data_IF_047316191452
#
_entry.id   IF_047316191452
#
_cell.length_a   1.000
_cell.length_b   1.000
_cell.length_c   1.000
_cell.angle_alpha   90.00
_cell.angle_beta   90.00
_cell.angle_gamma   90.00
#
_symmetry.space_group_name_H-M   'P 1'
#
loop_
_entity.id
_entity.type
_entity.pdbx_description
1 polymer ?
#
# COMPACT_ATOMS: atom_id res chain seq x y z
N UNK A 1 7.97 8.06 5.74
CA UNK A 1 7.62 8.21 4.04
C UNK A 1 7.42 6.19 3.52
N UNK A 2 8.37 5.48 4.20
CA UNK A 2 7.73 4.11 3.52
C UNK A 2 6.33 3.68 4.11
N UNK A 3 6.46 3.73 5.60
CA UNK A 3 5.45 3.18 6.72
C UNK A 3 4.30 4.21 6.24
N UNK A 4 4.48 5.18 5.85
CA UNK A 4 3.22 6.02 5.74
C UNK A 4 2.05 6.22 6.30
N UNK A 5 2.24 6.09 8.07
CA UNK A 5 0.71 6.08 8.37
C UNK A 5 0.30 7.84 8.17
N UNK A 6 -1.11 8.00 7.78
CA UNK A 6 -1.37 9.15 8.12
C UNK A 6 -3.17 9.10 9.03
N UNK A 7 -3.20 10.33 9.21
CA UNK A 7 -4.32 10.44 9.48
C UNK A 7 -5.82 11.03 8.78
N UNK A 8 -6.65 10.79 8.75
CA UNK A 8 -8.17 11.26 7.37
C UNK A 8 -9.25 10.87 7.77
N UNK A 9 -9.86 10.92 6.87
CA UNK A 9 -11.17 10.50 6.69
C UNK A 9 -11.73 9.55 6.06
N UNK A 10 -12.71 8.74 6.11
CA UNK A 10 -13.07 7.40 5.22
C UNK A 10 -14.53 8.24 4.75
N UNK A 11 -14.58 8.50 3.57
CA UNK A 11 -16.04 8.79 3.30
C UNK A 11 -16.86 8.00 2.17
N UNK A 12 -18.15 8.76 2.36
CA UNK A 12 -19.12 7.65 1.19
C UNK A 12 -19.89 8.99 0.06
N UNK A 13 -19.16 8.88 -0.98
CA UNK A 13 -20.27 9.72 -2.00
C UNK A 13 -21.89 8.40 -2.70
N UNK A 14 -22.61 8.87 -2.71
CA UNK A 14 -23.82 8.35 -3.15
C UNK A 14 -23.84 7.71 -4.85
N UNK A 15 -23.38 7.07 -5.12
CA UNK A 15 -23.59 6.25 -6.82
C UNK A 15 -24.80 5.08 -6.96
N UNK A 16 -25.52 5.36 -7.50
CA UNK A 16 -26.93 4.83 -7.72
C UNK A 16 -27.69 4.13 -6.72
N UNK A 17 -27.43 4.69 -5.19
CA UNK A 17 -27.81 4.35 -4.07
C UNK A 17 -27.37 3.29 -3.71
N UNK A 18 -25.31 3.34 -3.73
CA UNK A 18 -24.77 2.25 -3.50
C UNK A 18 -23.84 3.53 -2.81
N UNK A 19 -22.63 2.93 -1.72
CA UNK A 19 -21.54 3.73 -1.15
C UNK A 19 -20.72 3.87 -1.87
N UNK A 20 -20.34 4.54 -2.58
CA UNK A 20 -18.50 5.11 -3.16
C UNK A 20 -17.85 5.55 -1.95
N UNK A 21 -16.72 4.71 -1.27
CA UNK A 21 -16.17 4.63 -0.37
C UNK A 21 -15.05 5.18 -0.84
N UNK A 22 -14.24 6.43 -0.43
CA UNK A 22 -12.99 7.57 -0.68
C UNK A 22 -12.39 7.44 0.75
N UNK A 23 -11.02 7.33 0.69
CA UNK A 23 -9.86 7.72 2.20
C UNK A 23 -9.40 8.95 1.34
N UNK A 24 -9.15 10.15 2.55
CA UNK A 24 -8.11 11.54 1.75
C UNK A 24 -7.91 11.70 3.39
N UNK A 25 -6.90 12.39 3.20
CA UNK A 25 -6.03 13.15 4.43
C UNK A 25 -6.37 14.57 4.37
N UNK A 26 -6.88 15.31 3.49
CA UNK A 26 -7.79 16.64 3.37
C UNK A 26 -8.81 16.60 3.34
N UNK A 27 -9.93 16.44 4.07
CA UNK A 27 -11.18 16.39 3.95
C UNK A 27 -11.43 18.32 4.37
N UNK A 28 -10.44 19.02 4.66
CA UNK A 28 -10.81 20.28 4.81
C UNK A 28 -10.82 20.58 3.41
N UNK A 29 -10.44 20.12 2.53
CA UNK A 29 -11.04 20.36 0.95
C UNK A 29 -12.20 19.89 0.61
N UNK A 30 -12.65 18.68 1.18
CA UNK A 30 -13.93 18.30 0.11
C UNK A 30 -14.54 18.73 -0.10
N UNK A 31 -15.19 20.31 0.26
CA UNK A 31 -16.38 21.10 -0.85
C UNK A 31 -15.50 21.54 -2.22
N UNK A 32 -14.12 21.31 -2.36
CA UNK A 32 -13.65 21.74 -3.83
C UNK A 32 -13.50 20.14 -4.65
N UNK A 33 -13.86 19.07 -4.31
CA UNK A 33 -13.91 18.10 -4.73
C UNK A 33 -14.83 18.43 -6.51
N UNK A 34 -14.42 17.91 -7.47
CA UNK A 34 -14.97 18.35 -8.83
C UNK A 34 -15.20 17.09 -9.41
N UNK A 35 -14.72 15.90 -9.37
CA UNK A 35 -14.13 14.65 -9.71
C UNK A 35 -14.41 13.54 -8.87
N UNK A 36 -14.67 12.39 -9.40
CA UNK A 36 -14.07 11.08 -8.71
C UNK A 36 -12.81 10.58 -9.50
N UNK A 37 -12.41 9.63 -8.97
CA UNK A 37 -11.16 9.05 -9.55
C UNK A 37 -11.31 7.11 -8.96
N UNK A 38 -11.37 6.35 -10.19
CA UNK A 38 -11.39 4.92 -9.70
C UNK A 38 -10.14 4.37 -10.09
N UNK A 39 -9.74 3.23 -9.92
CA UNK A 39 -9.09 2.42 -10.00
C UNK A 39 -9.98 1.89 -11.60
N UNK A 40 -8.70 1.23 -12.50
CA UNK A 40 -9.28 0.47 -13.89
C UNK A 40 -9.83 -1.06 -13.28
N UNK A 41 -9.64 -1.77 -11.88
CA UNK A 41 -9.73 -3.09 -11.55
C UNK A 41 -11.25 -2.67 -10.70
N UNK A 42 -11.41 -1.34 -10.21
CA UNK A 42 -12.71 -0.98 -9.68
C UNK A 42 -13.99 -1.65 -9.96
N UNK A 43 -14.83 -2.30 -9.21
CA UNK A 43 -15.95 -2.82 -9.33
C UNK A 43 -17.29 -1.99 -10.51
N UNK A 44 -17.08 -0.90 -9.76
CA UNK A 44 -17.82 0.01 -11.06
C UNK A 44 -17.23 0.51 -11.92
N UNK A 45 -16.07 0.71 -12.16
CA UNK A 45 -15.26 0.55 -13.69
C UNK A 45 -15.65 -0.48 -14.70
N UNK A 46 -15.43 -1.37 -13.89
CA UNK A 46 -15.82 -2.78 -14.58
C UNK A 46 -17.63 -3.19 -15.10
N UNK A 47 -18.39 -2.41 -14.25
CA UNK A 47 -19.75 -2.35 -14.51
C UNK A 47 -19.98 -1.43 -15.50
N UNK A 48 -19.82 -0.11 -15.73
CA UNK A 48 -19.42 0.81 -16.64
C UNK A 48 -19.21 0.60 -17.84
N UNK A 49 -18.07 -0.33 -18.19
CA UNK A 49 -17.29 -1.05 -18.99
C UNK A 49 -18.15 -1.72 -20.09
N UNK A 50 -19.41 -2.37 -19.06
CA UNK A 50 -20.31 -3.45 -19.83
C UNK A 50 -21.16 -2.76 -21.03
N UNK A 51 -21.26 -1.94 -21.11
CA UNK A 51 -22.09 -1.41 -22.66
C UNK A 51 -21.07 0.19 -23.00
N UNK A 52 -20.21 0.16 -22.85
CA UNK A 52 -18.65 0.84 -23.38
C UNK A 52 -17.60 0.16 -23.80
N UNK A 53 -17.74 -0.62 -25.14
CA UNK A 53 -16.57 -0.66 -25.76
C UNK A 53 -15.43 -0.15 -25.53
N UNK A 54 -15.22 1.74 -25.82
CA UNK A 54 -14.32 2.25 -25.27
C UNK A 54 -13.59 2.43 -24.44
N UNK A 55 -14.03 2.34 -22.67
CA UNK A 55 -13.97 2.09 -21.60
C UNK A 55 -13.40 0.78 -21.41
N UNK A 56 -14.09 -0.57 -21.83
CA UNK A 56 -13.30 -2.07 -21.90
C UNK A 56 -11.93 -1.66 -21.97
N UNK A 57 -12.04 -1.22 -23.56
CA UNK A 57 -10.19 -0.90 -23.72
C UNK A 57 -9.58 -0.56 -23.11
N UNK A 58 -9.92 1.35 -22.46
CA UNK A 58 -9.46 1.56 -21.52
C UNK A 58 -8.43 0.91 -20.64
N UNK A 59 -9.44 0.28 -19.80
CA UNK A 59 -9.04 -0.44 -18.40
C UNK A 59 -8.37 -1.77 -19.11
N UNK A 60 -8.65 -2.53 -19.88
CA UNK A 60 -8.02 -3.80 -20.11
C UNK A 60 -6.11 -3.01 -20.53
N UNK A 61 -6.09 -1.98 -21.32
CA UNK A 61 -4.58 -1.70 -21.24
C UNK A 61 -3.77 -1.34 -20.02
N UNK A 62 -4.72 -0.49 -19.17
CA UNK A 62 -4.34 -0.01 -17.35
C UNK A 62 -4.30 -1.40 -16.89
N UNK A 63 -5.08 -2.15 -16.97
CA UNK A 63 -4.97 -3.77 -15.85
C UNK A 63 -3.72 -4.20 -15.58
N UNK A 64 -3.24 -5.03 -17.04
CA UNK A 64 -1.87 -5.10 -17.53
C UNK A 64 -0.71 -4.63 -17.58
N UNK A 65 -0.53 -3.29 -16.80
CA UNK A 65 0.99 -2.81 -17.02
C UNK A 65 0.91 -2.55 -15.58
N UNK A 66 2.52 -3.55 -15.36
CA UNK A 66 3.33 -3.29 -13.89
C UNK A 66 3.76 -2.48 -14.18
N UNK A 67 3.08 -1.33 -13.30
CA UNK A 67 3.80 -0.09 -12.89
C UNK A 67 4.58 -0.15 -11.78
N UNK A 68 6.10 0.10 -11.89
CA UNK A 68 6.57 0.03 -9.72
C UNK A 68 6.05 1.36 -9.66
N UNK A 69 5.74 1.26 -8.40
CA UNK A 69 5.41 2.34 -7.60
C UNK A 69 6.11 3.57 -7.93
N UNK A 70 7.25 3.79 -8.02
CA UNK A 70 8.93 4.64 -8.42
C UNK A 70 8.45 5.46 -9.68
N UNK A 71 7.66 4.61 -11.22
CA UNK A 71 7.49 5.14 -12.13
C UNK A 71 5.98 5.72 -12.16
N UNK A 72 5.46 5.56 -11.28
CA UNK A 72 3.55 6.12 -11.38
C UNK A 72 3.92 7.96 -11.28
N UNK A 73 5.12 8.07 -10.50
CA UNK A 73 4.63 9.38 -10.28
C UNK A 73 5.10 10.42 -11.70
N UNK A 74 5.83 9.92 -12.71
CA UNK A 74 6.42 10.13 -13.72
C UNK A 74 5.59 9.67 -14.75
N UNK A 75 4.41 8.63 -15.05
CA UNK A 75 3.21 8.58 -15.88
C UNK A 75 3.13 9.87 -15.98
N UNK A 76 2.48 9.41 -17.44
CA UNK A 76 1.68 10.33 -18.07
C UNK A 76 0.32 9.58 -17.80
N UNK A 77 -0.55 10.85 -16.67
CA UNK A 77 -1.85 10.68 -16.14
C UNK A 77 -2.80 10.42 -17.22
N UNK A 78 -3.55 9.01 -17.04
CA UNK A 78 -4.74 9.24 -18.46
C UNK A 78 -5.81 8.52 -17.47
N UNK A 79 -7.32 9.09 -18.24
CA UNK A 79 -8.10 8.68 -17.48
C UNK A 79 -9.03 8.78 -18.96
N UNK A 80 -10.99 8.13 -18.80
CA UNK A 80 -11.80 8.12 -18.91
C UNK A 80 -12.96 7.93 -18.16
N UNK A 81 -13.58 9.35 -18.56
CA UNK A 81 -15.12 9.39 -18.48
C UNK A 81 -15.67 8.24 -18.43
N UNK A 82 -16.60 7.33 -17.34
CA UNK A 82 -17.51 6.62 -16.85
C UNK A 82 -18.67 6.75 -17.80
N UNK A 83 -19.35 8.00 -17.52
CA UNK A 83 -20.86 8.76 -17.84
C UNK A 83 -21.94 8.58 -16.66
N UNK A 84 -21.20 8.12 -15.18
CA UNK A 84 -21.30 7.79 -14.05
C UNK A 84 -21.49 9.60 -13.10
N UNK A 85 -22.31 9.50 -12.15
CA UNK A 85 -22.22 10.44 -11.36
C UNK A 85 -22.54 10.19 -10.20
N UNK A 86 -21.71 10.82 -9.29
CA UNK A 86 -21.69 9.90 -7.77
C UNK A 86 -22.15 11.95 -6.83
N UNK A 87 -22.85 11.53 -6.00
CA UNK A 87 -23.79 13.09 -5.34
C UNK A 87 -22.76 12.28 -3.67
N UNK A 88 -22.25 14.26 -3.93
CA UNK A 88 -21.13 14.55 -2.95
C UNK A 88 -22.05 14.46 -1.63
N UNK A 89 -21.72 14.25 -0.61
CA UNK A 89 -22.33 13.69 1.15
C UNK A 89 -22.88 15.32 1.96
N UNK A 90 -22.07 16.56 1.25
CA UNK A 90 -22.23 17.39 2.04
C UNK A 90 -23.16 18.43 1.34
N UNK A 91 -22.81 18.59 0.23
CA UNK A 91 -23.40 19.79 -0.92
C UNK A 91 -24.57 19.18 -1.46
N UNK A 92 -24.49 17.65 -1.45
CA UNK A 92 -25.64 16.84 -1.92
C UNK A 92 -25.63 17.26 -4.32
N UNK A 93 -24.19 17.88 -4.21
CA UNK A 93 -24.37 18.19 -6.29
C UNK A 93 -23.51 16.75 -6.51
N UNK A 94 -24.28 16.65 -7.95
CA UNK A 94 -23.61 15.32 -8.58
C UNK A 94 -22.15 15.63 -9.15
N UNK A 95 -21.01 14.35 -9.10
CA UNK A 95 -19.49 14.44 -9.08
C UNK A 95 -19.35 13.62 -10.67
N UNK A 96 -19.21 14.36 -11.38
CA UNK A 96 -18.56 12.69 -12.24
C UNK A 96 -17.55 11.72 -11.94
N UNK A 97 -17.53 10.66 -12.42
CA UNK A 97 -16.82 9.53 -11.76
C UNK A 97 -15.95 9.30 -13.21
N UNK A 98 -14.72 8.77 -12.89
CA UNK A 98 -13.64 9.29 -13.90
C UNK A 98 -12.62 7.66 -13.80
N UNK A 99 -12.21 6.59 -14.53
CA UNK A 99 -11.46 6.01 -14.84
C UNK A 99 -10.30 6.44 -14.92
N UNK A 100 -9.12 6.29 -13.64
CA UNK A 100 -7.84 6.95 -13.65
C UNK A 100 -6.84 5.85 -13.81
N UNK A 101 -5.92 5.91 -14.71
CA UNK A 101 -4.41 5.16 -14.56
C UNK A 101 -3.73 5.15 -13.31
N UNK A 102 -3.81 6.30 -12.54
CA UNK A 102 -2.75 6.48 -11.04
C UNK A 102 -3.11 6.22 -10.20
N UNK A 103 -4.49 6.06 -9.91
CA UNK A 103 -5.48 4.96 -8.77
C UNK A 103 -5.24 3.81 -8.83
N UNK A 104 -4.64 3.33 -7.58
CA UNK A 104 -4.72 2.02 -7.53
C UNK A 104 -5.58 0.92 -6.65
N UNK A 105 -5.97 0.07 -6.79
CA UNK A 105 -7.02 -0.90 -6.40
C UNK A 105 -6.64 -1.18 -5.10
N UNK A 106 -5.27 -1.50 -5.12
CA UNK A 106 -4.76 -1.90 -3.91
C UNK A 106 -4.14 -0.82 -2.53
N UNK A 107 -4.71 0.31 -2.89
CA UNK A 107 -4.65 1.42 -1.80
C UNK A 107 -6.22 2.01 -1.54
N UNK A 108 -6.17 2.17 -0.19
CA UNK A 108 -7.52 2.81 0.41
C UNK A 108 -8.78 1.46 -0.27
N UNK A 109 -10.02 2.32 -0.71
CA UNK A 109 -11.14 1.29 -1.33
C UNK A 109 -10.59 1.45 -2.90
N UNK A 110 -9.45 1.76 -3.75
CA UNK A 110 -9.77 1.81 -4.94
C UNK A 110 -10.14 3.42 -5.74
N UNK A 111 -10.59 4.39 -4.74
CA UNK A 111 -11.07 5.35 -5.14
C UNK A 111 -10.94 6.73 -4.55
N UNK A 112 -10.61 7.51 -5.20
CA UNK A 112 -10.22 8.76 -4.37
C UNK A 112 -11.41 10.06 -5.04
N UNK A 113 -11.59 10.98 -3.92
CA UNK A 113 -12.04 12.07 -4.34
C UNK A 113 -10.91 12.91 -4.99
N UNK A 114 -11.08 13.99 -6.30
CA UNK A 114 -10.18 14.62 -6.67
C UNK A 114 -10.30 16.07 -6.28
N UNK A 115 -9.49 17.14 -6.03
CA UNK A 115 -9.76 18.20 -5.31
C UNK A 115 -8.77 19.16 -6.25
N UNK A 116 -8.80 19.39 -7.62
CA UNK A 116 -7.92 20.12 -7.98
C UNK A 116 -7.41 21.60 -7.96
N UNK A 117 -7.81 22.12 -6.68
CA UNK A 117 -7.31 23.39 -6.22
C UNK A 117 -6.42 23.16 -5.50
N UNK A 118 -6.45 21.91 -4.92
CA UNK A 118 -5.29 21.54 -3.99
C UNK A 118 -4.53 20.53 -3.76
N UNK A 119 -4.38 19.25 -5.22
CA UNK A 119 -3.51 18.27 -5.53
C UNK A 119 -2.93 18.51 -6.56
N UNK A 120 -2.01 18.65 -6.83
CA UNK A 120 -1.02 18.69 -8.10
C UNK A 120 -1.64 17.88 -9.08
N UNK A 121 -2.02 16.63 -8.06
CA UNK A 121 -2.26 15.36 -9.70
C UNK A 121 -3.21 15.61 -10.02
N UNK A 122 -4.43 16.28 -9.70
CA UNK A 122 -5.43 16.38 -10.10
C UNK A 122 -5.37 18.03 -10.81
N UNK A 123 -4.89 18.92 -10.08
CA UNK A 123 -4.47 19.42 -11.20
C UNK A 123 -4.45 19.13 -12.71
N UNK A 124 -3.48 18.54 -12.74
CA UNK A 124 -2.88 18.26 -13.88
C UNK A 124 -3.48 17.25 -14.68
N UNK A 125 -4.73 16.61 -14.36
CA UNK A 125 -5.40 15.77 -14.51
C UNK A 125 -6.35 16.88 -14.88
N UNK A 126 -7.37 17.50 -14.42
CA UNK A 126 -8.41 18.45 -14.30
C UNK A 126 -7.95 19.43 -15.20
N UNK A 127 -6.84 20.11 -15.58
CA UNK A 127 -6.15 20.80 -16.87
C UNK A 127 -6.60 20.04 -18.00
N UNK A 128 -5.64 18.87 -18.06
CA UNK A 128 -5.66 17.81 -19.31
C UNK A 128 -7.34 17.30 -19.99
N UNK A 129 -8.03 17.48 -19.16
CA UNK A 129 -9.45 17.03 -19.14
C UNK A 129 -10.74 17.68 -19.07
N UNK A 130 -9.91 19.39 -18.75
CA UNK A 130 -10.96 20.51 -18.88
C UNK A 130 -12.04 19.95 -17.91
N UNK A 131 -12.02 19.68 -16.32
CA UNK A 131 -12.49 19.46 -15.60
C UNK A 131 -12.52 20.67 -14.61
N UNK A 132 -13.72 21.20 -13.61
CA UNK A 132 -13.53 22.33 -13.07
C UNK A 132 -12.30 22.03 -11.79
N UNK A 133 -11.98 23.35 -12.06
CA UNK A 133 -10.93 23.46 -10.61
C UNK A 133 -11.76 24.86 -9.68
N UNK A 134 -11.98 24.21 -8.28
CA UNK A 134 -12.82 25.26 -7.91
C UNK A 134 -11.84 25.21 -6.32
N UNK A 135 -11.26 26.60 -6.09
CA UNK A 135 -10.51 26.93 -4.82
C UNK A 135 -11.42 27.02 -3.47
N UNK A 136 -11.09 25.98 -2.44
CA UNK A 136 -11.65 26.43 -1.16
C UNK A 136 -10.93 26.33 0.06
N UNK A 137 -8.96 26.49 -0.41
CA UNK A 137 -8.37 27.38 0.60
C UNK A 137 -7.88 28.35 -0.13
N UNK A 138 -7.57 29.28 0.86
CA UNK A 138 -6.82 30.15 0.39
C UNK A 138 -5.80 31.12 1.96
N UNK A 139 -4.45 31.70 1.50
CA UNK A 139 -3.85 32.04 2.20
C UNK A 139 -4.38 32.55 3.57
N UNK A 140 -4.30 32.64 5.01
CA UNK A 140 -4.52 33.45 5.95
C UNK A 140 -3.93 34.26 5.92
N UNK A 141 -4.64 35.87 5.56
CA UNK A 141 -4.15 37.23 5.56
C UNK A 141 -2.93 37.20 7.03
N UNK A 142 -1.96 37.74 6.69
CA UNK A 142 -0.93 37.61 7.28
C UNK A 142 -0.49 39.43 7.78
N UNK A 143 -1.69 40.49 7.31
CA UNK A 143 -1.62 41.48 7.58
C UNK A 143 -0.21 42.41 6.99
N UNK A 144 0.38 41.90 6.20
CA UNK A 144 1.35 42.18 5.41
C UNK A 144 1.55 42.51 3.83
N UNK A 145 0.23 42.77 3.10
CA UNK A 145 -0.50 42.83 2.20
C UNK A 145 0.49 42.54 0.97
N UNK A 146 0.84 41.40 1.28
CA UNK A 146 1.45 40.60 -0.14
C UNK A 146 0.07 39.75 -0.31
N UNK A 147 -1.02 40.11 -1.28
CA UNK A 147 -1.78 39.01 -1.87
C UNK A 147 -1.50 38.44 -2.92
N UNK A 148 -1.66 37.38 -2.17
CA UNK A 148 -1.00 36.18 -3.10
C UNK A 148 -2.40 35.69 -4.20
N UNK A 149 -2.66 36.33 -5.08
CA UNK A 149 -3.62 35.79 -5.70
C UNK A 149 -3.70 34.22 -6.29
N UNK A 150 -4.75 33.29 -6.38
CA UNK A 150 -4.69 32.40 -6.54
C UNK A 150 -5.23 32.24 -8.56
N UNK A 151 -4.44 31.01 -9.19
CA UNK A 151 -4.73 31.34 -10.74
C UNK A 151 -4.92 29.32 -10.64
N UNK A 152 -5.90 29.25 -11.47
CA UNK A 152 -6.44 28.09 -11.78
C UNK A 152 -5.67 27.97 -13.18
N UNK A 153 -4.76 28.48 -13.71
CA UNK A 153 -4.24 28.19 -14.43
C UNK A 153 -2.72 27.90 -14.38
N UNK A 154 -2.27 27.90 -13.08
CA UNK A 154 -0.84 27.36 -13.06
C UNK A 154 -1.04 26.86 -12.00
N UNK A 155 -0.19 25.65 -11.79
CA UNK A 155 -0.31 25.27 -10.53
C UNK A 155 0.90 25.77 -9.32
N UNK A 156 0.76 26.24 -8.47
CA UNK A 156 1.99 26.91 -7.23
C UNK A 156 2.10 25.93 -5.60
N UNK A 157 2.86 25.43 -5.12
CA UNK A 157 3.03 24.76 -4.06
C UNK A 157 1.59 25.29 -3.11
N UNK A 158 2.24 26.27 -2.51
CA UNK A 158 0.91 26.87 -1.41
C UNK A 158 0.00 26.35 -1.37
N UNK A 159 -0.58 25.78 -3.09
CA UNK A 159 -2.05 25.34 -2.82
C UNK A 159 -2.38 24.17 -2.30
N UNK A 160 -1.05 23.42 -2.06
CA UNK A 160 -1.14 22.17 -1.18
C UNK A 160 -0.64 22.59 0.24
N UNK A 161 -0.57 23.73 0.69
CA UNK A 161 -0.51 24.04 1.92
C UNK A 161 -1.29 23.79 3.03
N UNK A 162 -0.75 23.36 4.35
CA UNK A 162 -1.90 23.30 5.51
C UNK A 162 -1.90 24.17 6.45
N UNK A 163 -0.93 25.26 6.40
CA UNK A 163 -0.36 25.96 7.62
C UNK A 163 -0.55 27.32 7.10
N UNK A 164 -1.00 28.31 7.97
CA UNK A 164 -1.34 29.59 7.13
C UNK A 164 -2.19 30.17 6.07
N UNK A 165 -2.93 29.35 6.12
CA UNK A 165 -4.47 29.37 5.09
C UNK A 165 -6.05 28.91 6.05
N UNK A 166 -6.73 29.63 5.61
CA UNK A 166 -8.04 29.08 5.71
C UNK A 166 -9.43 28.57 4.82
N UNK A 167 -10.07 27.72 5.40
CA UNK A 167 -11.21 27.58 4.71
C UNK A 167 -11.79 28.89 3.56
N UNK A 168 -12.35 28.67 2.26
CA UNK A 168 -12.81 29.66 1.37
C UNK A 168 -13.89 28.68 0.57
N UNK A 169 -15.24 29.21 0.44
CA UNK A 169 -16.13 28.91 -0.60
C UNK A 169 -16.77 27.42 -0.40
N UNK A 170 -16.49 27.12 1.31
CA UNK A 170 -17.02 25.65 2.08
C UNK A 170 -17.96 25.50 2.89
N UNK A 171 -19.05 27.12 2.51
CA UNK A 171 -19.95 27.53 3.38
C UNK A 171 -19.94 27.43 4.82
N UNK A 172 -20.97 26.85 5.80
CA UNK A 172 -20.70 26.49 7.16
C UNK A 172 -18.98 26.08 7.49
N UNK A 173 -18.10 25.89 6.72
CA UNK A 173 -16.77 25.44 7.07
C UNK A 173 -15.79 26.76 6.85
N UNK A 174 -16.50 27.54 6.11
CA UNK A 174 -15.26 29.24 5.62
C UNK A 174 -15.34 29.63 7.00
N UNK A 175 -13.70 30.06 6.73
CA UNK A 175 -12.80 30.73 7.95
C UNK A 175 -11.78 30.29 8.68
N UNK A 176 -12.28 28.38 8.69
CA UNK A 176 -11.42 27.78 9.62
C UNK A 176 -9.85 27.81 8.92
N UNK A 177 -9.32 27.38 10.05
CA UNK A 177 -7.91 26.78 9.22
C UNK A 177 -7.95 25.23 9.35
N UNK A 178 -6.69 24.60 8.95
CA UNK A 178 -6.57 23.22 8.52
C UNK A 178 -7.17 21.87 9.58
N UNK A 179 -6.81 22.45 10.64
CA UNK A 179 -7.29 21.50 12.06
C UNK A 179 -8.67 21.91 12.24
N UNK A 180 -9.03 22.89 12.36
CA UNK A 180 -10.61 23.04 12.81
C UNK A 180 -11.82 22.90 11.33
N UNK A 181 -11.20 23.07 10.21
CA UNK A 181 -11.95 23.15 9.36
C UNK A 181 -11.94 20.95 9.05
N UNK A 182 -10.58 20.34 9.05
CA UNK A 182 -10.72 18.66 9.29
C UNK A 182 -11.69 18.42 10.19
N UNK A 183 -11.78 18.71 11.47
CA UNK A 183 -12.84 17.95 12.46
C UNK A 183 -14.04 18.78 12.44
N UNK A 184 -14.17 19.75 11.49
CA UNK A 184 -15.93 20.30 11.51
C UNK A 184 -16.55 19.35 10.44
N UNK A 185 -15.54 18.98 9.65
CA UNK A 185 -16.16 18.46 8.37
C UNK A 185 -16.12 16.57 8.34
N UNK A 186 -15.45 16.47 9.04
CA UNK A 186 -14.86 15.19 9.90
C UNK A 186 -16.74 14.89 10.32
N UNK A 187 -16.73 15.35 11.95
CA UNK A 187 -18.02 15.60 12.85
C UNK A 187 -19.03 15.78 11.59
N UNK A 188 -19.03 16.36 10.44
CA UNK A 188 -20.21 16.46 9.87
C UNK A 188 -20.53 15.56 8.74
N UNK A 189 -19.84 14.30 8.68
CA UNK A 189 -19.72 13.75 7.61
C UNK A 189 -20.03 12.15 8.79
N UNK A 190 -19.71 12.20 9.95
CA UNK A 190 -19.77 10.81 11.05
C UNK A 190 -21.26 11.50 11.41
N UNK A 191 -21.63 12.65 11.35
CA UNK A 191 -23.41 12.84 11.89
C UNK A 191 -24.61 12.72 11.17
N UNK A 192 -23.86 12.64 9.75
CA UNK A 192 -24.76 11.80 8.89
C UNK A 192 -23.97 10.52 8.31
N UNK A 193 -23.85 9.63 9.00
CA UNK A 193 -23.61 8.19 9.15
C UNK A 193 -22.81 8.03 7.09
N UNK A 194 -21.87 9.21 6.90
CA UNK A 194 -21.03 9.23 5.64
C UNK A 194 -19.82 9.43 5.45
N UNK A 195 -18.99 8.86 7.01
CA UNK A 195 -17.77 8.87 7.02
C UNK A 195 -17.12 8.75 8.68
N UNK A 196 -15.99 8.95 8.53
CA UNK A 196 -15.55 8.05 9.83
C UNK A 196 -14.02 8.58 9.82
N UNK A 197 -13.62 9.07 11.30
CA UNK A 197 -12.01 9.70 11.14
C UNK A 197 -11.50 7.76 11.27
N UNK A 198 -10.11 7.94 9.96
CA UNK A 198 -9.44 6.32 9.98
C UNK A 198 -7.99 6.99 10.09
N UNK A 199 -7.65 5.87 10.59
CA UNK A 199 -5.44 6.00 10.48
C UNK A 199 -5.57 4.69 9.75
N UNK A 200 -4.42 5.25 8.23
CA UNK A 200 -3.98 4.46 7.48
C UNK A 200 -2.89 4.63 7.00
N UNK A 201 -2.47 3.79 6.87
CA UNK A 201 -0.57 3.02 5.97
C UNK A 201 -0.70 3.23 5.09
N UNK A 202 0.39 3.93 4.35
CA UNK A 202 1.33 3.60 2.84
C UNK A 202 1.32 2.06 2.91
N UNK A 203 1.96 1.26 3.76
CA UNK A 203 2.65 0.35 3.83
C UNK A 203 1.60 -0.81 3.47
N UNK A 204 2.32 -2.48 2.49
CA UNK A 204 1.32 -3.07 2.87
C UNK A 204 1.84 -4.23 3.36
N UNK A 205 1.19 -5.17 3.27
CA UNK A 205 1.47 -6.34 4.29
C UNK A 205 2.68 -7.16 3.01
N UNK A 206 3.40 -7.74 3.19
CA UNK A 206 4.22 -8.67 3.16
C UNK A 206 4.07 -10.02 2.16
N UNK A 207 3.95 -9.58 0.65
CA UNK A 207 3.84 -11.14 0.15
C UNK A 207 5.29 -11.80 -0.15
N UNK A 208 4.96 -13.18 1.24
CA UNK A 208 6.20 -13.91 1.09
C UNK A 208 6.54 -15.12 0.09
N UNK A 209 5.47 -15.37 -0.95
CA UNK A 209 5.62 -16.41 -1.61
C UNK A 209 6.06 -16.04 -3.04
N UNK A 210 7.03 -17.09 -3.31
CA UNK A 210 7.97 -16.72 -4.69
C UNK A 210 7.30 -18.42 -5.52
N UNK A 211 6.90 -18.25 -6.69
CA UNK A 211 6.78 -18.91 -7.49
C UNK A 211 8.33 -19.57 -8.30
N UNK A 212 9.33 -19.52 -7.13
CA UNK A 212 10.71 -19.84 -8.00
C UNK A 212 10.82 -21.45 -6.42
N UNK A 213 11.60 -22.23 -7.49
CA UNK A 213 12.41 -23.23 -6.86
C UNK A 213 13.49 -23.60 -5.07
N UNK A 214 14.41 -22.06 -5.52
CA UNK A 214 15.88 -22.07 -4.55
C UNK A 214 15.30 -21.31 -3.32
N UNK A 215 14.13 -21.96 -2.34
CA UNK A 215 13.91 -21.17 -1.47
C UNK A 215 13.23 -22.03 -0.54
N UNK A 216 12.71 -21.40 1.00
CA UNK A 216 12.42 -22.74 1.72
C UNK A 216 11.10 -23.00 1.74
N UNK A 217 10.49 -24.28 1.30
CA UNK A 217 9.44 -24.42 1.27
C UNK A 217 8.31 -23.98 2.45
N UNK A 218 7.27 -23.29 1.85
CA UNK A 218 6.16 -22.87 2.75
C UNK A 218 5.49 -24.22 3.13
N UNK A 219 5.31 -24.20 4.47
CA UNK A 219 4.34 -25.16 5.13
C UNK A 219 3.53 -25.46 5.05
N UNK A 220 2.68 -25.03 4.46
CA UNK A 220 1.03 -25.67 4.38
C UNK A 220 0.71 -26.51 3.79
N UNK A 221 -0.13 -27.03 3.58
CA UNK A 221 -1.15 -28.58 3.22
C UNK A 221 -2.35 -28.01 2.74
N UNK A 222 -2.74 -28.06 1.59
CA UNK A 222 -4.10 -27.66 0.56
C UNK A 222 -5.04 -28.93 0.56
N UNK A 223 -6.36 -28.70 1.01
CA UNK A 223 -6.80 -29.76 0.98
C UNK A 223 -7.96 -29.37 0.68
N UNK A 224 -8.79 -30.25 -0.27
CA UNK A 224 -10.25 -29.84 -1.14
C UNK A 224 -11.33 -29.39 0.18
N UNK A 225 -11.30 -30.36 1.12
CA UNK A 225 -12.36 -30.83 2.44
C UNK A 225 -11.95 -29.90 3.26
N UNK A 226 -10.83 -29.66 3.67
CA UNK A 226 -10.42 -28.96 5.16
C UNK A 226 -9.48 -27.12 4.46
N UNK A 227 -9.50 -27.12 3.40
CA UNK A 227 -8.99 -25.81 3.20
C UNK A 227 -7.49 -25.61 3.03
N UNK A 228 -6.34 -24.68 3.53
CA UNK A 228 -5.38 -24.57 3.89
C UNK A 228 -4.70 -24.90 5.17
N UNK A 229 -3.92 -25.93 5.62
CA UNK A 229 -3.42 -26.45 7.13
C UNK A 229 -1.91 -26.06 7.16
N UNK A 230 -1.67 -26.13 8.11
CA UNK A 230 -0.51 -25.86 8.49
C UNK A 230 0.36 -27.35 8.61
N UNK A 231 1.63 -27.79 7.85
CA UNK A 231 1.84 -29.03 8.35
C UNK A 231 2.77 -29.17 9.68
N UNK A 232 2.52 -30.26 10.38
CA UNK A 232 2.19 -30.49 11.61
C UNK A 232 3.84 -30.30 12.26
N UNK A 233 4.21 -29.71 13.58
CA UNK A 233 5.77 -29.28 13.69
C UNK A 233 6.65 -30.28 13.73
N UNK A 234 5.94 -31.59 14.05
CA UNK A 234 6.38 -32.96 14.60
C UNK A 234 7.31 -33.08 13.14
N UNK A 235 6.47 -32.88 11.76
CA UNK A 235 6.68 -33.36 10.28
C UNK A 235 7.75 -31.94 9.81
N UNK A 236 7.75 -30.90 10.60
CA UNK A 236 9.46 -30.25 10.02
C UNK A 236 10.59 -30.45 10.25
N UNK A 237 11.71 -30.36 9.35
CA UNK A 237 10.91 -29.54 8.15
C UNK A 237 10.42 -29.68 7.00
N UNK A 238 9.97 -29.32 6.26
CA UNK A 238 9.69 -29.77 4.79
C UNK A 238 10.43 -29.89 3.85
N UNK A 239 11.37 -30.42 3.96
CA UNK A 239 12.80 -30.84 2.81
C UNK A 239 12.64 -30.76 1.21
N UNK A 240 13.31 -29.08 1.00
CA UNK A 240 13.21 -28.44 -0.45
C UNK A 240 14.36 -30.11 -1.00
N UNK A 241 13.67 -30.98 -2.18
CA UNK A 241 14.31 -31.74 -3.31
C UNK A 241 15.25 -31.45 -3.32
N UNK A 242 16.78 -31.57 -3.68
CA UNK A 242 17.21 -31.32 -4.02
C UNK A 242 18.26 -31.94 -5.43
N UNK A 243 17.61 -32.78 -6.17
CA UNK A 243 17.66 -33.90 -6.98
C UNK A 243 16.45 -33.38 -8.04
N UNK A 244 16.73 -32.11 -8.82
CA UNK A 244 15.76 -31.62 -9.68
C UNK A 244 16.65 -31.15 -11.35
N UNK A 245 15.67 -31.39 -12.23
CA UNK A 245 15.63 -31.54 -13.23
C UNK A 245 15.04 -29.72 -13.87
N UNK A 246 15.39 -28.67 -14.53
CA UNK A 246 15.07 -27.43 -14.60
C UNK A 246 14.64 -27.51 -16.25
N UNK A 247 13.70 -27.60 -16.63
CA UNK A 247 12.65 -27.36 -17.40
C UNK A 247 11.65 -25.81 -17.89
N UNK A 248 12.48 -25.27 -18.43
CA UNK A 248 11.59 -23.91 -19.50
C UNK A 248 12.00 -22.91 -17.98
N UNK A 249 10.63 -21.81 -17.99
CA UNK A 249 10.68 -20.75 -16.82
C UNK A 249 9.52 -21.63 -15.92
N UNK A 250 10.03 -21.51 -15.15
CA UNK A 250 9.05 -22.02 -13.57
C UNK A 250 10.03 -22.24 -12.72
N UNK A 251 8.52 -22.57 -11.42
CA UNK A 251 9.43 -23.51 -10.22
C UNK A 251 8.65 -24.67 -10.54
N UNK A 252 10.28 -25.76 -10.67
CA UNK A 252 9.89 -27.75 -10.84
C UNK A 252 8.80 -27.89 -9.70
N UNK A 253 8.57 -27.68 -8.65
CA UNK A 253 7.72 -28.14 -7.09
C UNK A 253 6.68 -28.55 -7.75
N UNK A 254 5.83 -28.01 -8.98
CA UNK A 254 4.41 -28.26 -9.33
C UNK A 254 4.71 -29.63 -10.38
N UNK A 255 5.79 -29.90 -10.90
CA UNK A 255 5.66 -30.72 -11.85
C UNK A 255 6.02 -32.04 -11.21
N UNK A 256 6.77 -31.83 -9.42
CA UNK A 256 7.01 -32.84 -8.72
C UNK A 256 6.49 -33.96 -8.00
N UNK A 257 5.49 -34.82 -8.64
CA UNK A 257 4.27 -35.71 -7.37
C UNK A 257 5.03 -36.07 -5.94
N UNK A 258 5.81 -36.28 -6.39
CA UNK A 258 6.81 -36.94 -5.30
C UNK A 258 6.69 -36.37 -3.90
N UNK A 259 6.93 -35.15 -4.29
CA UNK A 259 6.98 -33.64 -3.43
C UNK A 259 5.98 -33.32 -2.69
N UNK A 260 4.89 -32.88 -3.77
CA UNK A 260 3.53 -32.07 -3.27
C UNK A 260 2.33 -32.94 -3.20
N UNK A 261 2.65 -33.88 -3.63
CA UNK A 261 1.64 -35.10 -3.15
C UNK A 261 1.16 -36.00 -1.57
N UNK A 262 0.42 -35.13 -0.79
CA UNK A 262 0.39 -35.93 0.54
C UNK A 262 -0.86 -36.15 1.15
N UNK A 263 -0.72 -36.54 2.69
CA UNK A 263 -2.29 -36.39 3.10
C UNK A 263 -2.73 -35.28 4.02
N UNK A 264 -4.01 -34.80 3.88
CA UNK A 264 -4.50 -34.14 5.16
C UNK A 264 -4.04 -34.45 6.22
N UNK A 265 -3.56 -33.53 7.16
CA UNK A 265 -3.48 -33.53 8.52
C UNK A 265 -4.51 -33.73 9.46
N UNK A 266 -5.79 -33.05 8.93
CA UNK A 266 -7.00 -32.95 9.12
C UNK A 266 -7.74 -34.27 9.17
N UNK A 267 -8.01 -34.11 8.00
CA UNK A 267 -9.14 -35.82 7.70
C UNK A 267 -8.14 -36.61 7.02
N UNK A 268 -7.18 -37.12 6.79
CA UNK A 268 -6.16 -38.09 6.61
C UNK A 268 -6.44 -37.97 4.93
N UNK A 269 -7.54 -37.51 4.02
CA UNK A 269 -7.45 -37.11 2.61
C UNK A 269 -6.36 -37.26 1.83
N UNK A 270 -6.61 -37.10 0.73
CA UNK A 270 -5.68 -37.21 -0.61
C UNK A 270 -5.33 -35.57 -0.23
N UNK A 271 -4.00 -34.81 -0.40
CA UNK A 271 -3.70 -33.54 -0.31
C UNK A 271 -2.72 -33.07 -1.37
N UNK A 272 -2.21 -31.60 -0.83
CA UNK A 272 -0.88 -31.19 -2.03
C UNK A 272 -0.47 -29.96 -1.27
N UNK A 273 0.94 -30.61 -1.21
CA UNK A 273 1.73 -29.05 -0.05
C UNK A 273 1.86 -27.74 -1.06
N UNK A 274 2.76 -26.84 -0.29
CA UNK A 274 2.10 -25.88 -1.12
C UNK A 274 3.40 -25.80 -1.94
N UNK A 275 3.72 -25.33 -3.16
CA UNK A 275 4.91 -25.28 -4.13
C UNK A 275 5.64 -23.83 -4.28
N UNK A 276 4.85 -22.75 -3.92
CA UNK A 276 5.86 -21.92 -3.93
C UNK A 276 6.89 -21.73 -2.72
N UNK A 277 7.69 -21.17 -2.05
CA UNK A 277 8.87 -21.21 -1.22
C UNK A 277 8.80 -19.52 -0.50
N UNK A 278 9.54 -19.26 0.51
CA UNK A 278 9.45 -18.26 0.60
C UNK A 278 10.40 -17.16 0.07
N UNK A 279 10.04 -15.92 0.26
CA UNK A 279 10.81 -14.75 -0.16
C UNK A 279 12.22 -14.37 0.57
N UNK A 280 13.17 -14.51 0.09
CA UNK A 280 15.10 -15.01 0.90
C UNK A 280 15.00 -13.76 1.64
N UNK A 281 14.13 -12.83 1.92
CA UNK A 281 13.74 -11.47 3.08
C UNK A 281 13.37 -12.42 4.48
N UNK A 282 12.61 -13.33 4.15
CA UNK A 282 12.75 -14.08 5.03
C UNK A 282 13.39 -14.51 5.94
N UNK A 283 14.60 -15.45 5.51
CA UNK A 283 15.49 -16.14 6.35
C UNK A 283 16.69 -14.83 6.77
N UNK A 284 16.99 -13.94 6.05
CA UNK A 284 18.02 -12.34 6.19
C UNK A 284 17.00 -12.04 7.29
N UNK A 285 15.84 -11.78 7.93
CA UNK A 285 15.19 -11.22 8.85
C UNK A 285 15.29 -11.32 10.28
N UNK A 286 15.75 -12.44 10.18
CA UNK A 286 16.18 -12.98 11.64
C UNK A 286 17.24 -13.87 12.08
N UNK A 287 18.75 -13.91 11.04
CA UNK A 287 19.97 -14.47 10.71
C UNK A 287 20.45 -14.16 11.65
N UNK A 288 20.47 -12.67 12.34
CA UNK A 288 21.42 -11.84 13.47
C UNK A 288 21.10 -12.89 14.70
N UNK A 289 19.77 -13.10 15.08
CA UNK A 289 19.76 -13.69 16.60
C UNK A 289 20.26 -15.14 16.59
N UNK A 290 19.78 -16.07 15.18
CA UNK A 290 20.53 -17.26 14.71
C UNK A 290 21.46 -17.95 15.01
N UNK A 291 22.72 -16.64 14.77
CA UNK A 291 24.23 -16.56 15.20
C UNK A 291 24.37 -16.55 16.54
N UNK A 292 24.05 -16.21 17.64
CA UNK A 292 24.00 -16.08 19.25
C UNK A 292 24.02 -17.91 19.06
N UNK A 293 22.93 -18.74 18.56
CA UNK A 293 22.41 -19.87 19.20
C UNK A 293 22.75 -21.32 17.95
N UNK A 294 23.45 -20.85 16.79
CA UNK A 294 23.71 -21.26 15.77
C UNK A 294 23.66 -23.15 15.81
N UNK A 295 24.51 -23.24 16.78
CA UNK A 295 24.29 -25.14 17.38
C UNK A 295 23.17 -25.53 17.68
N UNK A 296 22.04 -24.85 17.88
CA UNK A 296 20.83 -25.58 18.60
C UNK A 296 20.08 -26.23 17.93
N UNK A 297 19.91 -27.69 17.95
CA UNK A 297 19.18 -27.91 16.62
C UNK A 297 18.06 -28.46 17.19
N UNK A 298 17.15 -28.16 18.50
CA UNK A 298 16.04 -28.41 19.46
C UNK A 298 15.00 -27.20 19.30
N UNK A 299 15.41 -25.92 18.78
CA UNK A 299 15.02 -24.62 19.10
C UNK A 299 15.40 -23.55 17.89
N UNK A 300 14.34 -23.06 17.75
CA UNK A 300 14.62 -21.68 17.11
C UNK A 300 15.71 -20.53 17.69
N UNK A 301 15.34 -20.34 18.71
CA UNK A 301 16.94 -19.48 19.76
C UNK A 301 16.41 -19.91 20.81
N UNK A 302 17.31 -20.00 21.65
CA UNK A 302 18.16 -20.56 23.12
C UNK A 302 18.49 -18.76 23.81
N UNK A 303 18.61 -18.79 24.83
CA UNK A 303 18.95 -17.77 25.98
C UNK A 303 19.79 -17.17 25.58
N UNK A 304 21.17 -17.61 24.65
CA UNK A 304 22.35 -16.68 23.90
C UNK A 304 21.64 -15.75 23.26
N UNK A 305 20.52 -15.71 22.65
CA UNK A 305 19.68 -14.86 21.82
C UNK A 305 19.30 -13.84 22.36
N UNK A 306 18.87 -13.79 23.54
CA UNK A 306 19.09 -12.32 24.78
C UNK A 306 19.90 -11.59 25.49
N UNK A 307 21.27 -12.87 25.64
CA UNK A 307 22.80 -12.24 25.79
C UNK A 307 23.43 -11.50 24.58
N UNK A 308 23.34 -11.86 23.27
CA UNK A 308 23.98 -10.98 22.43
C UNK A 308 23.26 -10.25 21.87
N UNK A 309 21.45 -9.86 22.03
CA UNK A 309 20.44 -9.27 21.17
C UNK A 309 20.22 -8.01 22.15
N UNK A 310 20.32 -6.55 21.92
CA UNK A 310 19.92 -6.52 20.39
C UNK A 310 21.60 -6.09 20.16
N UNK A 311 21.92 -6.32 18.61
CA UNK A 311 23.07 -5.65 18.18
C UNK A 311 23.67 -4.64 18.06
N UNK A 312 24.67 -4.33 19.20
CA UNK A 312 25.34 -2.95 19.01
C UNK A 312 25.75 -2.36 17.77
N UNK A 313 26.14 -2.66 16.84
CA UNK A 313 26.82 -1.99 15.89
C UNK A 313 26.12 -2.91 14.17
N UNK A 314 25.47 -2.35 13.82
CA UNK A 314 25.10 -3.36 12.39
C UNK A 314 25.56 -2.09 11.10
N UNK A 315 26.50 -2.79 10.19
CA UNK A 315 27.10 -1.94 9.58
C UNK A 315 26.57 -3.26 7.61
N UNK A 316 26.29 -1.93 6.77
CA UNK A 316 24.91 -2.54 5.35
C UNK A 316 25.50 -1.60 4.48
N UNK A 317 24.91 -1.67 3.50
CA UNK A 317 24.50 -0.78 2.42
C UNK A 317 23.52 0.01 2.40
N UNK A 318 23.34 1.04 1.93
CA UNK A 318 22.08 1.98 2.14
C UNK A 318 20.73 1.76 1.44
N UNK A 319 21.30 0.35 0.45
CA UNK A 319 19.90 -0.49 -0.49
C UNK A 319 19.24 -1.51 0.01
N UNK A 320 19.75 -1.84 1.60
CA UNK A 320 18.85 -2.29 1.80
C UNK A 320 18.36 -1.06 3.42
N UNK A 321 18.35 -0.16 3.16
CA UNK A 321 17.62 1.25 4.42
C UNK A 321 15.99 0.85 4.50
N UNK A 322 15.07 0.27 3.28
CA UNK A 322 14.01 0.15 3.39
C UNK A 322 13.60 -1.58 3.56
N UNK A 323 14.02 -2.18 2.65
CA UNK A 323 13.11 -3.89 2.74
C UNK A 323 13.94 -4.40 3.90
N UNK A 324 15.09 -4.96 3.81
CA UNK A 324 15.90 -5.48 4.85
C UNK A 324 15.83 -5.08 6.02
N UNK A 325 15.87 -3.71 6.58
CA UNK A 325 15.58 -3.27 7.78
C UNK A 325 14.75 -3.14 8.05
N UNK A 326 13.61 -3.14 7.94
CA UNK A 326 12.00 -3.14 7.97
C UNK A 326 11.82 -4.38 8.23
N UNK A 327 11.93 -5.15 7.48
CA UNK A 327 11.61 -7.06 7.57
C UNK A 327 12.74 -7.24 8.70
N UNK A 328 13.30 -7.33 9.57
CA UNK A 328 14.20 -7.42 10.44
C UNK A 328 13.64 -6.73 11.45
N UNK A 329 13.38 -5.59 11.62
CA UNK A 329 12.61 -4.82 12.62
C UNK A 329 11.46 -5.58 13.04
N UNK A 330 10.55 -5.77 11.40
CA UNK A 330 9.23 -6.54 12.13
C UNK A 330 9.23 -7.87 12.95
N UNK A 331 10.29 -8.77 11.89
CA UNK A 331 10.62 -9.99 12.43
C UNK A 331 11.03 -9.91 14.36
N UNK A 332 11.69 -9.15 14.34
CA UNK A 332 12.34 -8.97 15.72
C UNK A 332 11.47 -8.65 16.79
N UNK A 333 10.18 -8.07 15.92
CA UNK A 333 9.23 -7.81 17.10
C UNK A 333 7.95 -9.18 17.44
N UNK A 334 7.83 -10.00 16.40
CA UNK A 334 7.35 -11.43 16.04
C UNK A 334 8.51 -12.32 17.40
N UNK A 335 9.62 -11.76 16.96
CA UNK A 335 9.94 -13.05 17.90
C UNK A 335 10.24 -12.81 19.43
N UNK A 336 10.26 -11.26 20.01
CA UNK A 336 9.80 -10.45 20.84
C UNK A 336 8.33 -10.99 21.56
N UNK A 337 7.33 -10.73 20.37
CA UNK A 337 6.04 -11.58 20.96
C UNK A 337 5.67 -12.59 21.28
N UNK A 338 6.64 -13.66 20.75
CA UNK A 338 6.71 -14.80 21.05
C UNK A 338 7.61 -15.60 22.08
N UNK A 339 7.99 -14.06 22.73
CA UNK A 339 9.12 -14.74 24.12
C UNK A 339 10.50 -14.95 23.85
N UNK A 340 11.08 -14.95 22.21
CA UNK A 340 12.24 -15.76 22.22
C UNK A 340 13.01 -14.54 21.88
N UNK A 341 13.00 -13.50 22.35
CA UNK A 341 13.46 -11.98 22.79
C UNK A 341 13.11 -11.28 23.99
N UNK A 342 13.95 -10.24 24.19
CA UNK A 342 13.33 -9.04 25.38
C UNK A 342 13.43 -7.87 24.81
N UNK A 343 14.28 -7.48 23.37
CA UNK A 343 14.40 -6.20 23.29
C UNK A 343 12.97 -5.84 22.23
N UNK A 344 12.85 -4.46 22.01
CA UNK A 344 12.19 -4.13 20.76
C UNK A 344 12.85 -4.08 19.28
N UNK A 345 14.23 -3.64 19.06
CA UNK A 345 14.51 -3.56 18.16
C UNK A 345 16.02 -3.90 18.01
N UNK A 346 16.24 -4.68 16.70
CA UNK A 346 17.46 -5.84 16.50
C UNK A 346 18.65 -4.80 16.64
N UNK A 347 19.06 -3.58 16.39
CA UNK A 347 20.05 -2.79 16.21
C UNK A 347 20.00 -1.82 16.58
N UNK A 348 21.02 -1.29 17.97
CA UNK A 348 20.93 -0.03 18.20
C UNK A 348 21.98 1.01 17.47
N UNK A 349 22.76 0.64 16.63
CA UNK A 349 23.84 1.60 15.57
C UNK A 349 23.60 1.07 14.49
N UNK A 350 23.62 1.60 13.44
CA UNK A 350 23.58 1.50 11.96
C UNK A 350 24.72 2.18 11.56
N UNK A 351 25.37 1.52 10.70
CA UNK A 351 26.56 2.26 9.81
C UNK A 351 26.35 1.67 8.68
N UNK A 352 25.91 2.99 7.48
CA UNK A 352 26.20 2.39 6.20
C UNK A 352 27.02 2.96 5.41
N UNK A 353 27.71 1.98 4.53
CA UNK A 353 28.75 2.46 4.05
C UNK A 353 28.46 2.67 2.37
N UNK A 354 29.11 3.18 1.80
CA UNK A 354 28.94 3.79 0.50
C UNK A 354 29.26 2.75 -0.37
N UNK A 355 28.82 2.92 -1.84
CA UNK A 355 29.32 1.75 -2.89
C UNK A 355 30.68 1.87 -3.28
N UNK A 356 31.00 0.51 -3.32
CA UNK A 356 32.34 0.70 -4.18
C UNK A 356 32.10 0.42 -5.56
N UNK A 357 32.65 1.63 -6.94
CA UNK A 357 32.79 1.61 -7.78
C UNK A 357 33.73 1.19 -8.68
N UNK A 358 33.77 0.33 -9.57
CA UNK A 358 34.53 0.48 -10.71
C UNK A 358 33.72 0.86 -12.18
N UNK A 359 34.73 1.68 -12.64
CA UNK A 359 34.19 2.44 -13.90
C UNK A 359 32.68 3.10 -13.54
N UNK A 360 32.72 3.28 -12.62
CA UNK A 360 31.73 4.33 -12.36
C UNK A 360 30.35 3.33 -12.63
N UNK A 361 30.60 2.41 -12.58
CA UNK A 361 29.23 0.96 -12.46
C UNK A 361 29.82 0.37 -10.62
N UNK A 362 28.49 0.11 -10.34
CA UNK A 362 28.51 -0.26 -9.22
C UNK A 362 29.47 -1.62 -9.25
N UNK A 363 30.12 -2.67 -8.41
CA UNK A 363 30.41 -3.86 -8.32
C UNK A 363 29.77 -4.29 -7.43
N UNK A 364 29.12 -5.41 -8.30
CA UNK A 364 28.25 -6.33 -7.53
C UNK A 364 28.86 -7.16 -6.50
#
# INVERSE_FOLDING_TARGET
>A
NWIGRSEGVDLEFELEGQPLKVYTTRPDTLMGATYLAIAPQHPVAQAAARDNPALAAFIARHTNTPVKEEAMATLEKQGMDTGLSATHPLTGKPVPVWVANFVLMSYGSGAVMSVPAHDERDFEFARKYGLPIVQVIDKAGDGSGTDVTYDASVWHDWYADKSGVVTINSGEFDGLDFQAAFDAIADRLEAKGKGSRTVNFRLRDWGVSRQRYWGAPIPIINCDACGALPVPAKDLPVVLPTEVAFEGVGSPLKQMPGFYQTTCPGCGGPATRETDTFDTFMESSWYYARYACAGNDGAMLDTEANYWTPVDQYVGGIEHAILHLLYARFFHKLLRDEGLVDSDEPFRRLLTQGMVLKDGAKMS
#
